data_IF_293235361914
#
_entry.id   IF_293235361914
#
_cell.length_a   1.000
_cell.length_b   1.000
_cell.length_c   1.000
_cell.angle_alpha   90.00
_cell.angle_beta   90.00
_cell.angle_gamma   90.00
#
_symmetry.space_group_name_H-M   'P 1'
#
loop_
_entity.id
_entity.type
_entity.pdbx_description
1 polymer ?
#
# COMPACT_ATOMS: atom_id res chain seq x y z
N UNK A 1 7.72 -11.07 -10.36
CA UNK A 1 7.52 -11.52 -11.23
C UNK A 1 9.28 -12.29 -12.46
N UNK A 2 8.82 -13.05 -12.92
CA UNK A 2 10.00 -13.38 -13.93
C UNK A 2 10.79 -12.16 -15.15
N UNK A 3 11.89 -11.77 -14.19
CA UNK A 3 12.56 -10.76 -15.32
C UNK A 3 11.95 -9.48 -15.65
N UNK A 4 11.47 -8.95 -14.75
CA UNK A 4 10.32 -7.63 -14.91
C UNK A 4 10.79 -6.59 -13.80
N UNK A 5 11.66 -5.57 -14.23
CA UNK A 5 11.44 -4.77 -13.04
C UNK A 5 10.00 -4.04 -12.72
N UNK A 6 10.08 -3.84 -11.71
CA UNK A 6 8.72 -3.44 -11.03
C UNK A 6 7.99 -2.65 -9.34
N UNK A 7 7.17 -2.08 -9.56
CA UNK A 7 7.18 -1.54 -7.84
C UNK A 7 5.88 -2.32 -7.19
N UNK A 8 6.20 -1.76 -5.65
CA UNK A 8 5.07 -2.32 -4.99
C UNK A 8 4.19 -1.21 -4.17
N UNK A 9 3.07 -0.98 -4.44
CA UNK A 9 2.17 -0.13 -4.32
C UNK A 9 1.24 -0.82 -2.78
N UNK A 10 1.86 -0.30 -1.70
CA UNK A 10 1.05 -1.14 -0.80
C UNK A 10 -0.20 -0.30 -0.51
N UNK A 11 -1.59 -0.08 -0.58
CA UNK A 11 -3.03 0.43 -0.44
C UNK A 11 -3.26 0.08 1.32
N UNK A 12 -3.26 1.08 2.13
CA UNK A 12 -3.81 1.22 3.85
C UNK A 12 -4.90 1.67 3.88
N UNK A 13 -5.82 0.85 4.25
CA UNK A 13 -7.24 1.35 5.18
C UNK A 13 -7.26 1.47 6.45
N UNK A 14 -6.73 2.39 7.01
CA UNK A 14 -7.37 3.32 8.64
C UNK A 14 -8.65 3.05 8.92
N UNK A 15 -8.62 1.92 9.88
CA UNK A 15 -9.87 2.21 10.57
C UNK A 15 -10.04 2.45 11.95
N UNK A 16 -10.74 2.45 12.82
CA UNK A 16 -10.45 2.79 14.42
C UNK A 16 -9.88 1.82 15.01
N UNK A 17 -8.18 1.80 15.46
CA UNK A 17 -6.94 1.24 15.92
C UNK A 17 -6.56 -0.05 15.46
N UNK A 18 -6.77 -0.21 13.95
CA UNK A 18 -6.48 -1.24 13.06
C UNK A 18 -6.36 -0.50 11.47
N UNK A 19 -5.31 -1.37 10.39
CA UNK A 19 -5.60 -1.14 9.36
C UNK A 19 -5.70 -2.38 8.69
N UNK A 20 -6.44 -2.54 7.46
CA UNK A 20 -6.32 -2.88 6.80
C UNK A 20 -5.33 -2.98 5.61
N UNK A 21 -4.46 -3.76 4.44
CA UNK A 21 -3.90 -3.43 3.65
C UNK A 21 -4.08 -4.55 2.76
N UNK A 22 -3.47 -4.14 1.57
CA UNK A 22 -3.05 -4.99 0.10
C UNK A 22 -1.96 -4.50 -0.43
N UNK A 23 -1.35 -5.44 -0.91
CA UNK A 23 -0.13 -5.47 -1.38
C UNK A 23 -0.28 -5.56 -3.34
N UNK A 24 0.04 -5.15 -4.18
CA UNK A 24 0.21 -4.78 -5.85
C UNK A 24 1.97 -4.81 -6.01
N UNK A 25 2.00 -5.46 -7.01
CA UNK A 25 3.26 -5.47 -7.78
C UNK A 25 2.68 -4.81 -9.25
N UNK A 26 3.76 -4.08 -9.61
CA UNK A 26 3.15 -3.14 -11.03
C UNK A 26 4.50 -3.35 -11.45
N UNK A 27 4.46 -3.81 -13.09
CA UNK A 27 5.46 -4.06 -13.69
C UNK A 27 5.74 -2.88 -14.65
N UNK A 28 7.12 -2.11 -14.66
CA UNK A 28 7.84 -1.29 -15.57
C UNK A 28 7.02 -0.98 -17.01
N UNK A 29 7.29 -2.46 -16.94
CA UNK A 29 6.94 -3.17 -18.66
C UNK A 29 5.22 -2.99 -18.77
N UNK A 30 4.45 -2.10 -19.33
CA UNK A 30 2.99 -1.77 -19.78
C UNK A 30 2.45 -2.88 -20.39
N UNK A 31 3.20 -3.81 -21.19
CA UNK A 31 2.01 -4.74 -21.56
C UNK A 31 2.14 -6.43 -20.57
N UNK A 32 2.81 -6.17 -19.37
CA UNK A 32 2.42 -6.83 -18.33
C UNK A 32 1.92 -6.51 -17.20
N UNK A 33 0.40 -7.27 -16.82
CA UNK A 33 -0.50 -6.64 -16.20
C UNK A 33 0.00 -6.51 -14.26
N UNK A 34 -0.51 -6.00 -13.98
CA UNK A 34 -0.31 -5.57 -12.50
C UNK A 34 -0.93 -6.70 -11.51
N UNK A 35 -0.09 -7.58 -10.55
CA UNK A 35 -0.68 -8.40 -9.63
C UNK A 35 -0.59 -8.11 -8.24
N UNK A 36 -1.81 -8.40 -7.80
CA UNK A 36 -1.95 -8.85 -6.31
C UNK A 36 -1.12 -10.19 -5.71
N UNK A 37 0.03 -9.64 -5.04
CA UNK A 37 0.76 -10.76 -4.03
C UNK A 37 0.21 -10.82 -2.82
N UNK A 38 -0.23 -9.83 -2.15
CA UNK A 38 -1.17 -9.61 -1.45
C UNK A 38 -2.58 -9.17 -1.17
N UNK A 39 -3.94 -9.74 -1.23
CA UNK A 39 -5.14 -9.24 -1.07
C UNK A 39 -5.70 -8.98 0.10
N UNK A 40 -4.97 -9.04 1.47
CA UNK A 40 -5.43 -8.99 2.89
C UNK A 40 -4.30 -9.27 4.00
N UNK A 41 -4.01 -8.03 4.19
CA UNK A 41 -3.14 -8.01 5.58
C UNK A 41 -4.17 -6.80 6.49
N UNK A 42 -3.40 -7.00 7.49
CA UNK A 42 -4.16 -6.17 8.51
C UNK A 42 -2.90 -5.68 9.43
N UNK A 43 -2.94 -4.93 10.63
CA UNK A 43 -2.36 -4.60 11.85
C UNK A 43 -3.32 -3.67 12.49
N UNK A 44 -2.73 -3.74 13.87
CA UNK A 44 -3.00 -2.99 15.03
C UNK A 44 -1.97 -1.73 14.73
N UNK A 45 -2.78 -0.60 15.67
CA UNK A 45 -1.25 0.53 15.96
C UNK A 45 -0.89 0.58 16.95
N UNK A 46 -0.42 -0.66 17.49
CA UNK A 46 0.77 -1.33 18.01
C UNK A 46 2.03 -0.98 17.52
N UNK A 47 3.05 -0.32 18.25
CA UNK A 47 4.50 -0.97 17.42
C UNK A 47 5.75 -1.87 16.66
N UNK A 48 4.86 -2.66 17.65
CA UNK A 48 5.31 -4.50 17.16
C UNK A 48 4.21 -4.52 15.84
N UNK A 49 3.18 -4.32 16.05
CA UNK A 49 2.08 -4.99 14.93
C UNK A 49 2.92 -3.99 13.84
N UNK A 50 2.89 -2.87 13.79
CA UNK A 50 3.85 -1.80 12.61
C UNK A 50 4.86 -2.38 11.89
N UNK A 51 6.04 -2.82 12.99
CA UNK A 51 7.22 -3.43 12.29
C UNK A 51 6.98 -4.85 11.72
N UNK A 52 6.10 -5.21 12.47
CA UNK A 52 5.77 -6.92 11.43
C UNK A 52 5.16 -6.93 10.46
N UNK A 53 3.84 -5.90 10.23
CA UNK A 53 3.78 -5.39 8.88
C UNK A 53 4.88 -4.73 7.98
N UNK A 54 5.69 -4.20 8.30
CA UNK A 54 6.82 -3.84 7.40
C UNK A 54 7.52 -5.33 6.95
N UNK A 55 8.35 -5.59 8.02
CA UNK A 55 8.42 -6.83 7.77
C UNK A 55 8.19 -8.09 6.41
N UNK A 56 6.50 -7.96 6.79
CA UNK A 56 6.09 -8.82 5.68
C UNK A 56 5.75 -7.94 4.51
N UNK A 57 5.73 -6.91 4.33
CA UNK A 57 5.66 -5.82 3.10
C UNK A 57 7.70 -6.26 2.54
N UNK A 58 8.02 -6.37 3.23
CA UNK A 58 9.19 -6.34 2.80
C UNK A 58 10.06 -7.91 2.21
N UNK A 59 9.09 -8.84 2.29
CA UNK A 59 9.50 -10.05 2.50
C UNK A 59 8.93 -10.31 0.59
N UNK A 60 8.07 -9.18 0.11
CA UNK A 60 7.64 -9.01 -1.50
C UNK A 60 8.82 -8.24 -1.53
N UNK A 61 9.31 -7.34 -1.40
CA UNK A 61 10.37 -6.61 -1.71
C UNK A 61 12.03 -6.78 -2.13
N UNK A 62 11.90 -7.96 -1.43
CA UNK A 62 13.72 -8.57 -1.39
C UNK A 62 13.67 -9.49 -2.46
N UNK A 63 13.13 -8.89 -4.24
CA UNK A 63 13.43 -9.62 -4.93
C UNK A 63 14.39 -8.70 -5.78
N UNK A 64 15.37 -9.13 -6.03
CA UNK A 64 16.76 -8.42 -7.06
C UNK A 64 15.60 -7.12 -8.11
N UNK A 65 14.52 -7.68 -8.50
CA UNK A 65 13.62 -7.05 -9.59
C UNK A 65 13.03 -5.79 -8.79
N UNK A 66 12.45 -5.70 -7.68
CA UNK A 66 11.96 -5.11 -7.02
C UNK A 66 12.56 -3.33 -6.70
N UNK A 67 12.02 -2.70 -7.83
CA UNK A 67 12.76 -1.04 -7.63
C UNK A 67 12.23 -0.32 -6.31
N UNK A 68 11.12 -0.21 -5.91
CA UNK A 68 10.50 0.42 -5.06
C UNK A 68 9.27 0.39 -4.19
N UNK A 69 8.88 0.39 -3.32
CA UNK A 69 8.17 0.36 -2.15
C UNK A 69 7.02 1.91 -2.18
N UNK A 70 6.44 1.92 -2.56
CA UNK A 70 5.25 3.13 -2.43
C UNK A 70 3.91 2.48 -1.15
N UNK A 71 3.84 3.09 0.21
CA UNK A 71 2.88 2.52 1.05
C UNK A 71 1.79 3.60 0.50
N UNK A 72 0.82 3.93 0.41
CA UNK A 72 0.25 4.68 0.68
C UNK A 72 -1.32 4.63 1.51
N UNK A 73 -1.50 5.84 2.39
CA UNK A 73 -2.31 5.62 3.57
C UNK A 73 -3.47 6.23 3.42
N UNK A 74 -4.75 6.01 3.42
CA UNK A 74 -6.03 6.57 3.37
C UNK A 74 -6.66 7.56 4.63
N UNK A 75 -6.59 8.45 4.48
CA UNK A 75 -6.43 9.66 5.30
C UNK A 75 -7.82 9.32 6.40
N UNK A 76 -8.37 8.65 7.15
CA UNK A 76 -9.69 8.66 7.88
C UNK A 76 -9.28 9.59 9.33
N UNK A 77 -9.39 10.95 9.07
CA UNK A 77 -9.29 11.51 10.49
C UNK A 77 -8.12 11.17 11.63
N UNK A 78 -8.36 11.41 12.73
CA UNK A 78 -6.97 11.69 13.65
C UNK A 78 -6.20 10.71 13.64
N UNK A 79 -6.84 9.32 13.68
CA UNK A 79 -6.02 7.87 13.98
C UNK A 79 -4.80 7.71 12.97
N UNK A 80 -5.08 8.45 11.77
CA UNK A 80 -3.80 8.08 10.61
C UNK A 80 -2.55 8.59 11.28
N UNK A 81 -2.29 9.98 11.32
CA UNK A 81 -1.28 10.82 11.37
C UNK A 81 -0.06 10.07 12.55
N UNK A 82 -0.26 9.40 13.63
CA UNK A 82 0.56 8.98 13.94
C UNK A 82 1.37 7.76 13.71
N UNK A 83 0.66 6.65 12.84
CA UNK A 83 0.85 5.07 12.16
C UNK A 83 1.16 6.05 11.31
N UNK A 84 0.96 7.37 10.06
CA UNK A 84 1.84 7.64 9.18
C UNK A 84 3.39 8.15 9.57
N UNK A 85 3.06 8.69 10.51
CA UNK A 85 4.50 9.35 10.99
C UNK A 85 5.70 8.35 11.01
N UNK A 86 5.07 7.21 11.96
CA UNK A 86 6.02 5.86 12.30
C UNK A 86 6.27 5.38 10.98
N UNK A 87 5.68 4.86 10.23
CA UNK A 87 5.35 4.20 8.81
C UNK A 87 6.96 4.96 8.63
N UNK A 88 6.53 6.27 8.09
CA UNK A 88 7.32 7.31 7.67
C UNK A 88 9.05 7.47 7.89
N UNK A 89 9.31 6.89 9.68
CA UNK A 89 10.75 7.19 10.27
C UNK A 89 10.99 5.90 10.13
N UNK A 90 10.68 4.71 9.50
CA UNK A 90 10.38 3.35 9.43
C UNK A 90 10.70 2.84 7.81
N UNK A 91 10.85 3.75 7.26
CA UNK A 91 10.82 3.49 5.75
C UNK A 91 12.55 3.54 5.80
N UNK A 92 12.82 2.82 4.57
CA UNK A 92 14.02 1.90 4.05
C UNK A 92 14.25 3.31 3.00
N UNK A 93 15.32 2.95 2.50
CA UNK A 93 15.74 4.44 1.64
C UNK A 93 14.92 3.87 0.35
N UNK A 94 14.85 2.58 -0.17
CA UNK A 94 13.69 2.28 -1.26
C UNK A 94 12.52 2.38 -0.66
N UNK A 95 11.80 2.98 0.05
CA UNK A 95 10.80 2.96 0.62
C UNK A 95 9.45 4.21 1.15
N UNK A 96 9.05 4.95 0.42
CA UNK A 96 8.08 6.06 1.12
C UNK A 96 6.94 5.93 1.68
N UNK A 97 5.96 6.61 2.07
CA UNK A 97 4.91 7.12 2.82
C UNK A 97 3.98 8.31 1.97
N UNK A 98 3.12 7.44 1.17
CA UNK A 98 1.65 9.14 0.89
C UNK A 98 0.96 8.73 1.53
N UNK A 99 -0.18 9.96 2.24
CA UNK A 99 -1.16 10.32 2.47
C UNK A 99 -2.14 10.52 1.24
N UNK A 100 -3.04 9.84 1.36
CA UNK A 100 -4.16 10.12 0.21
C UNK A 100 -5.58 11.10 0.98
N UNK A 101 -5.91 11.24 0.46
CA UNK A 101 -7.11 11.97 0.17
C UNK A 101 -8.01 11.30 0.09
N UNK A 102 -9.17 10.81 0.86
CA UNK A 102 -10.67 9.98 1.07
C UNK A 102 -11.09 10.47 -0.14
N UNK A 103 -11.32 11.75 -0.44
CA UNK A 103 -12.50 12.00 -1.52
C UNK A 103 -11.82 11.72 -2.79
N UNK A 104 -10.52 11.80 -3.14
CA UNK A 104 -10.04 11.28 -4.36
C UNK A 104 -9.92 9.81 -4.36
N UNK A 105 -9.54 9.43 -3.05
CA UNK A 105 -9.93 7.86 -3.62
C UNK A 105 -11.37 7.60 -3.58
N UNK A 106 -12.31 7.88 -3.21
CA UNK A 106 -13.95 7.33 -3.32
C UNK A 106 -14.40 7.84 -4.89
N UNK A 107 -13.61 8.99 -5.49
CA UNK A 107 -14.50 9.51 -6.56
C UNK A 107 -13.56 8.59 -7.95
N UNK A 108 -11.95 8.60 -7.70
CA UNK A 108 -11.62 7.87 -8.28
C UNK A 108 -11.81 6.04 -8.64
N UNK A 109 -12.64 5.65 -7.62
CA UNK A 109 -13.46 4.08 -7.24
C UNK A 109 -14.71 4.44 -7.97
N UNK A 110 -15.29 5.41 -8.27
CA UNK A 110 -16.53 5.81 -8.41
C UNK A 110 -16.38 6.04 -10.57
N UNK A 111 -15.84 6.52 -10.13
CA UNK A 111 -15.15 6.47 -11.88
C UNK A 111 -14.69 5.74 -13.05
N UNK A 112 -13.81 4.18 -12.63
CA UNK A 112 -13.72 2.77 -12.42
C UNK A 112 -14.69 2.04 -12.10
N UNK A 113 -15.94 2.16 -11.87
CA UNK A 113 -16.88 1.33 -11.19
C UNK A 113 -16.62 0.17 -10.43
N UNK A 114 -15.59 0.89 -9.21
CA UNK A 114 -14.97 -0.11 -8.72
C UNK A 114 -15.45 -0.11 -7.33
N UNK A 115 -16.34 -1.36 -6.37
CA UNK A 115 -16.75 -1.44 -5.23
C UNK A 115 -15.83 -1.16 -3.65
N UNK A 116 -16.07 -0.21 -2.86
CA UNK A 116 -15.26 -0.40 -1.95
C UNK A 116 -15.32 -1.26 -1.29
N UNK A 117 -15.69 -2.33 -1.46
CA UNK A 117 -15.76 -3.69 -0.58
C UNK A 117 -14.31 -4.61 -1.20
N UNK A 118 -13.60 -4.11 -2.48
CA UNK A 118 -12.61 -4.45 -2.77
C UNK A 118 -11.21 -3.95 -2.08
N UNK A 119 -10.30 -5.03 -2.26
CA UNK A 119 -9.02 -4.07 -1.68
C UNK A 119 -8.31 -3.67 -2.63
N UNK A 120 -8.79 -3.04 -3.32
CA UNK A 120 -8.21 -1.76 -4.34
C UNK A 120 -7.56 -0.43 -4.01
N UNK A 121 -7.31 -0.42 -2.51
CA UNK A 121 -6.51 0.84 -2.19
C UNK A 121 -4.91 1.03 -3.32
N UNK A 122 -4.22 -0.41 -3.22
CA UNK A 122 -3.54 -0.66 -3.78
C UNK A 122 -3.53 -0.15 -5.37
N UNK A 123 -4.35 -0.39 -5.80
CA UNK A 123 -5.01 -0.83 -7.25
C UNK A 123 -5.18 1.09 -7.60
N UNK A 124 -5.56 1.69 -7.01
CA UNK A 124 -6.16 3.29 -7.29
C UNK A 124 -4.97 3.99 -6.89
N UNK A 125 -3.80 4.04 -6.11
CA UNK A 125 -2.60 4.46 -6.01
C UNK A 125 -1.79 3.92 -6.77
N UNK A 126 -1.56 2.99 -7.23
CA UNK A 126 -0.80 2.39 -8.39
C UNK A 126 -0.61 3.12 -9.81
N UNK A 127 -1.80 4.05 -9.93
CA UNK A 127 -2.07 4.94 -11.40
C UNK A 127 -2.37 6.44 -10.57
N UNK A 128 -2.18 6.94 -9.83
CA UNK A 128 -1.66 8.40 -9.32
C UNK A 128 -0.61 8.53 -9.43
#
# INVERSE_FOLDING_TARGET
>A
MKNNDYNLFVGIDVSKGKADAAVLAVPELRSVKPRFLRKKLSFKFIKSDVVEFLNTVRKYSNDQHCLHTYFALEVTGIYSTNVYSFIKQNCNSDEEIHQLNTDFVNKWRESHNISKSDPLDAQTISTI
#
